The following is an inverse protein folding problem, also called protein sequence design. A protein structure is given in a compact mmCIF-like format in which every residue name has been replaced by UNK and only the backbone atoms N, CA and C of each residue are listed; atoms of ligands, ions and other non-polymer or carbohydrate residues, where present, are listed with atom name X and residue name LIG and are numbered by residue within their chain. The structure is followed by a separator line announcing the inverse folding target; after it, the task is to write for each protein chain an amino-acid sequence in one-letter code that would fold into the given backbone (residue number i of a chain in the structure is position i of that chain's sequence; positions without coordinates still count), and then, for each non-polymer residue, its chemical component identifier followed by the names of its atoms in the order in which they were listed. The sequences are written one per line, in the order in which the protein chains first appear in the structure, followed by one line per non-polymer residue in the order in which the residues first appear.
data_IF_113244196685
#
_entry.id   IF_113244196685
#
_cell.length_a   1.000
_cell.length_b   1.000
_cell.length_c   1.000
_cell.angle_alpha   90.00
_cell.angle_beta   90.00
_cell.angle_gamma   90.00
#
_symmetry.space_group_name_H-M   'P 1'
#
loop_
_entity.id
_entity.type
_entity.pdbx_description
1 polymer ?
#
# COMPACT_ATOMS: atom_id res chain seq x y z
N UNK A 1 11.02 -18.49 -14.30
CA UNK A 1 10.26 -17.48 -13.10
C UNK A 1 9.57 -16.22 -13.94
N UNK A 2 8.66 -16.36 -13.48
CA UNK A 2 7.80 -15.05 -14.20
C UNK A 2 7.81 -13.66 -13.67
N UNK A 3 8.80 -12.87 -14.22
CA UNK A 3 8.88 -10.86 -14.09
C UNK A 3 7.78 -10.69 -13.46
N UNK A 4 7.43 -10.26 -12.20
CA UNK A 4 6.43 -8.61 -12.34
C UNK A 4 6.74 -7.87 -12.80
N UNK A 5 5.97 -6.83 -13.53
CA UNK A 5 5.72 -6.00 -14.12
C UNK A 5 5.10 -4.83 -13.39
N UNK A 6 5.76 -3.58 -14.36
CA UNK A 6 4.89 -2.32 -13.70
C UNK A 6 3.05 -2.39 -13.58
N UNK A 7 2.49 -3.06 -14.87
CA UNK A 7 1.22 -3.21 -14.92
C UNK A 7 0.49 -4.01 -14.05
N UNK A 8 1.08 -4.99 -13.76
CA UNK A 8 0.97 -6.24 -12.53
C UNK A 8 0.92 -5.82 -10.90
N UNK A 9 1.88 -4.90 -10.86
CA UNK A 9 1.55 -4.22 -9.52
C UNK A 9 0.62 -3.09 -10.02
N UNK A 10 0.01 -2.50 -10.65
CA UNK A 10 -0.74 -1.25 -10.62
C UNK A 10 -2.27 -2.34 -10.39
N UNK A 11 -2.72 -3.37 -11.38
CA UNK A 11 -3.54 -3.88 -11.21
C UNK A 11 -3.93 -4.70 -10.08
N UNK A 12 -2.65 -5.10 -9.32
CA UNK A 12 -2.91 -5.72 -7.91
C UNK A 12 -3.30 -4.73 -7.08
N UNK A 13 -2.85 -3.67 -6.67
CA UNK A 13 -3.25 -2.70 -5.98
C UNK A 13 -4.75 -2.14 -6.23
N UNK A 14 -5.12 -2.34 -7.56
CA UNK A 14 -6.68 -2.17 -7.61
C UNK A 14 -7.63 -3.11 -7.08
N UNK A 15 -7.14 -4.37 -7.77
CA UNK A 15 -7.73 -5.58 -6.87
C UNK A 15 -8.08 -5.30 -5.49
N UNK A 16 -6.53 -5.23 -4.92
CA UNK A 16 -6.90 -5.09 -3.57
C UNK A 16 -7.69 -4.19 -2.52
N UNK A 17 -7.83 -3.40 -3.47
CA UNK A 17 -8.47 -2.10 -2.96
C UNK A 17 -9.97 -2.22 -3.38
N UNK A 18 -10.58 -3.20 -4.30
CA UNK A 18 -11.86 -3.06 -4.81
C UNK A 18 -12.24 -4.54 -4.02
N UNK A 19 -11.74 -5.33 -3.62
CA UNK A 19 -12.04 -6.67 -2.84
C UNK A 19 -12.19 -5.94 -1.49
N UNK A 20 -11.69 -4.93 -0.92
CA UNK A 20 -11.60 -4.76 0.44
C UNK A 20 -12.88 -3.08 0.80
N UNK A 21 -13.10 -2.48 -0.56
CA UNK A 21 -14.34 -1.72 -0.76
C UNK A 21 -13.45 -0.17 0.13
N UNK A 22 -11.78 -0.04 -0.78
CA UNK A 22 -11.35 1.00 -0.34
C UNK A 22 -11.25 2.17 -1.62
N UNK A 23 -11.13 3.42 -1.44
CA UNK A 23 -11.17 4.21 -2.58
C UNK A 23 -9.42 4.95 -2.13
N UNK A 24 -9.34 4.75 -3.45
CA UNK A 24 -7.35 5.38 -4.19
C UNK A 24 -7.60 6.27 -4.70
N UNK A 25 -6.70 7.68 -3.86
CA UNK A 25 -6.60 8.77 -4.54
C UNK A 25 -4.73 9.02 -4.74
N UNK A 26 -4.44 9.16 -5.90
CA UNK A 26 -3.03 9.11 -6.35
C UNK A 26 -2.37 10.25 -6.70
N UNK A 27 -1.10 10.65 -6.21
CA UNK A 27 -0.92 11.96 -6.31
C UNK A 27 0.70 11.56 -7.10
N UNK A 28 0.53 13.29 -8.02
CA UNK A 28 1.41 13.07 -9.28
C UNK A 28 2.90 12.62 -8.91
N UNK A 29 3.60 11.79 -9.73
CA UNK A 29 4.95 11.80 -9.02
C UNK A 29 5.94 12.89 -9.50
N UNK A 30 5.10 14.08 -9.93
CA UNK A 30 6.23 15.54 -10.26
C UNK A 30 5.83 15.86 -8.65
N UNK A 31 5.06 15.53 -7.16
CA UNK A 31 5.08 15.91 -6.12
C UNK A 31 6.55 15.87 -5.21
N UNK A 32 7.01 16.90 -4.87
CA UNK A 32 8.28 16.73 -4.58
C UNK A 32 8.31 15.62 -3.12
N UNK A 33 7.26 16.05 -2.68
CA UNK A 33 7.30 15.90 -1.04
C UNK A 33 6.21 15.00 -0.92
N UNK A 34 6.07 14.02 -1.55
CA UNK A 34 4.33 12.87 -2.18
C UNK A 34 3.95 12.65 -0.32
N UNK A 35 2.46 12.91 -0.05
CA UNK A 35 2.14 12.48 1.11
C UNK A 35 1.34 11.02 1.20
N UNK A 36 1.92 10.31 1.43
CA UNK A 36 1.39 9.09 1.74
C UNK A 36 0.27 8.52 2.69
N UNK A 37 -0.69 8.29 2.72
CA UNK A 37 -1.60 8.34 4.45
C UNK A 37 -2.88 7.24 3.18
N UNK A 38 -3.44 6.74 5.11
CA UNK A 38 -4.54 6.03 4.91
C UNK A 38 -5.63 6.93 5.77
N UNK A 39 -6.54 6.29 5.58
CA UNK A 39 -7.91 6.73 6.41
C UNK A 39 -8.90 5.88 6.67
N UNK A 40 -8.77 5.26 7.49
CA UNK A 40 -10.07 3.70 8.08
C UNK A 40 -10.85 4.36 8.09
N UNK A 41 -11.62 4.94 9.16
CA UNK A 41 -13.10 5.72 9.12
C UNK A 41 -13.66 5.86 7.43
N UNK A 42 -13.45 6.14 6.40
CA UNK A 42 -13.36 6.95 5.12
C UNK A 42 -13.03 5.31 4.05
N UNK A 43 -12.04 4.75 4.41
CA UNK A 43 -12.07 3.61 3.36
C UNK A 43 -11.07 4.31 2.91
N UNK A 44 -10.30 4.69 2.42
CA UNK A 44 -9.50 5.63 1.59
C UNK A 44 -8.17 6.13 1.88
N UNK A 45 -7.51 5.74 0.79
CA UNK A 45 -5.82 5.96 0.71
C UNK A 45 -5.14 6.44 -0.26
N UNK A 46 -4.21 7.68 -0.34
CA UNK A 46 -3.44 8.34 -0.48
C UNK A 46 -2.00 7.41 -1.13
N UNK A 47 -1.99 7.41 -2.16
CA UNK A 47 -0.57 6.54 -2.70
C UNK A 47 -0.24 7.67 -4.36
N UNK A 48 1.31 6.98 -4.84
CA UNK A 48 1.59 7.24 -5.83
C UNK A 48 1.49 6.34 -6.42
N UNK A 49 1.16 6.56 -8.04
CA UNK A 49 1.02 5.66 -8.92
C UNK A 49 2.41 4.32 -8.96
N UNK A 50 2.18 3.10 -9.39
CA UNK A 50 2.89 2.40 -8.50
C UNK A 50 3.94 1.97 -9.92
N UNK A 51 4.90 2.81 -9.95
CA UNK A 51 5.96 3.48 -11.03
C UNK A 51 6.84 1.85 -10.98
N UNK A 52 7.66 1.72 -9.63
CA UNK A 52 7.94 0.91 -9.23
C UNK A 52 7.92 0.15 -7.73
N UNK A 53 8.84 -1.12 -7.45
CA UNK A 53 8.65 -1.90 -6.09
C UNK A 53 8.12 -1.41 -5.06
N UNK A 54 9.02 -0.02 -5.00
CA UNK A 54 9.15 0.48 -3.87
C UNK A 54 8.10 1.39 -3.53
N UNK A 55 7.32 2.32 -4.62
CA UNK A 55 5.81 2.51 -4.87
C UNK A 55 4.56 1.72 -4.67
N UNK A 56 5.06 0.27 -5.30
CA UNK A 56 4.02 -0.89 -4.94
C UNK A 56 3.80 -0.98 -3.28
N UNK A 57 5.05 -1.28 -2.65
CA UNK A 57 4.88 -2.01 -0.82
C UNK A 57 4.70 -0.69 -0.44
N UNK A 58 4.83 0.60 -0.94
CA UNK A 58 4.39 1.46 -0.10
C UNK A 58 2.92 1.82 -0.21
N UNK A 59 2.22 1.38 -0.97
CA UNK A 59 0.90 1.25 -1.24
C UNK A 59 0.22 0.29 -0.94
N UNK A 60 1.14 -1.07 -0.68
CA UNK A 60 0.43 -2.12 0.25
C UNK A 60 -0.02 -1.50 1.54
N UNK A 61 1.15 -0.91 2.65
CA UNK A 61 1.52 -0.47 3.61
C UNK A 61 0.27 0.78 3.62
N UNK A 62 -0.28 1.57 2.98
CA UNK A 62 -1.44 2.15 3.28
C UNK A 62 -2.65 1.27 3.34
N UNK A 63 -2.38 0.55 2.53
CA UNK A 63 -4.03 -0.68 2.52
C UNK A 63 -4.12 -1.55 3.63
N UNK A 64 -2.66 -1.75 4.29
CA UNK A 64 -2.45 -2.65 5.07
C UNK A 64 -3.00 -1.54 6.88
N UNK A 65 -2.88 -0.38 6.71
CA UNK A 65 -3.18 0.62 7.78
C UNK A 65 -4.99 0.37 7.84
N UNK A 66 -5.73 -0.19 6.68
CA UNK A 66 -6.96 -0.02 6.44
C UNK A 66 -7.39 -1.60 7.51
N UNK A 67 -7.08 -2.43 6.64
CA UNK A 67 -7.64 -3.50 6.86
C UNK A 67 -6.58 -4.76 7.49
N UNK A 68 -5.31 -4.18 7.82
CA UNK A 68 -4.28 -5.13 8.73
C UNK A 68 -4.71 -5.42 10.45
N UNK A 69 -4.00 -6.54 10.90
CA UNK A 69 -4.31 -5.88 12.61
C UNK A 69 -4.22 -5.03 13.13
N UNK A 70 -4.55 -4.96 14.26
CA UNK A 70 -4.55 -4.07 15.32
C UNK A 70 -4.52 -2.62 15.11
N UNK A 71 -4.90 -2.62 14.11
CA UNK A 71 -5.19 -0.69 13.79
C UNK A 71 -5.71 0.00 14.74
N UNK A 72 -6.14 -0.56 16.04
CA UNK A 72 -6.94 0.54 16.75
C UNK A 72 -5.68 0.57 17.94
N UNK A 73 -4.51 0.24 17.56
CA UNK A 73 -3.11 0.15 18.41
C UNK A 73 -2.84 1.35 18.90
N UNK A 74 -1.52 1.34 19.74
CA UNK A 74 -0.42 2.65 19.73
C UNK A 74 0.43 2.45 18.34
N UNK A 75 0.53 3.46 17.64
CA UNK A 75 1.44 3.86 16.77
C UNK A 75 2.17 3.36 16.01
N UNK A 76 3.32 2.49 16.65
CA UNK A 76 4.08 1.91 16.45
C UNK A 76 3.09 -0.10 16.44
N UNK A 77 2.46 -0.02 17.16
CA UNK A 77 2.19 -1.65 16.91
C UNK A 77 1.24 -1.80 15.23
N UNK A 78 0.32 -0.01 15.14
CA UNK A 78 -0.18 -0.07 13.69
C UNK A 78 1.15 -0.38 12.66
N UNK A 79 1.83 0.58 12.59
CA UNK A 79 2.90 0.57 11.74
C UNK A 79 3.43 -0.80 11.47
N UNK A 80 3.98 -1.19 12.30
CA UNK A 80 4.05 -3.25 12.44
C UNK A 80 2.96 -3.58 11.43
N UNK A 81 2.12 -3.58 12.16
CA UNK A 81 1.29 -4.85 11.43
C UNK A 81 0.77 -4.75 9.87
N UNK A 82 0.50 -2.79 9.45
CA UNK A 82 0.29 -2.34 8.45
C UNK A 82 1.74 -3.00 7.45
N UNK A 83 2.89 -2.85 7.77
CA UNK A 83 3.57 -3.69 6.97
C UNK A 83 3.83 -5.34 7.08
N UNK A 84 3.65 -5.94 7.93
CA UNK A 84 3.36 -7.59 8.19
C UNK A 84 2.32 -7.48 7.07
N UNK A 85 1.02 -6.89 7.27
CA UNK A 85 -0.17 -7.32 5.99
C UNK A 85 0.27 -6.81 4.56
N UNK A 86 1.12 -6.26 4.37
CA UNK A 86 1.71 -5.75 3.05
C UNK A 86 2.80 -6.78 2.59
N UNK A 87 3.49 -7.03 3.62
CA UNK A 87 4.11 -8.45 2.92
C UNK A 87 3.65 -9.66 3.00
N UNK A 88 2.68 -10.01 3.17
CA UNK A 88 1.99 -10.71 3.45
C UNK A 88 1.07 -11.05 2.18
N UNK A 89 0.76 -10.09 1.87
CA UNK A 89 0.11 -9.54 0.05
C UNK A 89 0.33 -9.36 -0.94
N UNK A 90 2.00 -8.86 -1.30
CA UNK A 90 2.70 -8.67 -2.03
C UNK A 90 3.01 -9.69 -3.17
N UNK A 91 2.68 -9.22 -4.71
CA UNK A 91 3.28 -10.42 -5.46
C UNK A 91 5.03 -9.74 -5.64
N UNK A 92 5.47 -8.93 -4.92
CA UNK A 92 7.05 -8.67 -5.35
C UNK A 92 7.25 -8.13 -3.96
N UNK A 93 8.31 -7.99 -3.18
CA UNK A 93 8.76 -7.42 -2.53
C UNK A 93 10.52 -6.69 -2.56
N UNK A 94 11.05 -5.76 -1.90
CA UNK A 94 11.95 -5.46 -2.22
C UNK A 94 12.37 -5.46 -0.77
N UNK A 95 13.96 -5.34 -0.76
CA UNK A 95 14.76 -5.40 0.09
C UNK A 95 14.68 -4.38 0.91
N UNK A 96 14.64 -2.70 0.31
CA UNK A 96 15.11 -2.10 1.54
C UNK A 96 13.48 -1.66 2.33
N UNK A 97 12.68 -2.00 2.02
CA UNK A 97 11.15 -1.97 2.67
C UNK A 97 11.08 -2.71 3.95
N UNK A 98 12.14 -4.06 4.11
CA UNK A 98 12.30 -4.45 5.26
C UNK A 98 13.06 -3.49 6.54
#
# INVERSE_FOLDING_TARGET
MKKVKRIDMAIHVQELCAANYISVAYQPLSQKHPKYWARRDVRKIMIRPTKNTGYYVSALHEIGHIVGKFQDRSQLTKELWAWVWARQNAIVWTETAD
#
